data_IF_946531225701
#
_entry.id   IF_946531225701
#
_cell.length_a   1.000
_cell.length_b   1.000
_cell.length_c   1.000
_cell.angle_alpha   90.00
_cell.angle_beta   90.00
_cell.angle_gamma   90.00
#
_symmetry.space_group_name_H-M   'P 1'
#
loop_
_entity.id
_entity.type
_entity.pdbx_description
1 polymer ?
#
# COMPACT_ATOMS: atom_id res chain seq x y z
N UNK A 1 -20.50 -47.90 -9.24
CA UNK A 1 -22.19 -48.44 -8.92
C UNK A 1 -22.11 -48.88 -7.25
N UNK A 2 -22.19 -48.04 -5.82
CA UNK A 2 -22.93 -47.39 -5.60
C UNK A 2 -22.71 -45.86 -5.19
N UNK A 3 -23.55 -45.15 -5.36
CA UNK A 3 -23.54 -43.67 -5.16
C UNK A 3 -23.20 -43.30 -4.00
N UNK A 4 -22.44 -42.32 -3.81
CA UNK A 4 -21.95 -41.30 -2.78
C UNK A 4 -23.15 -39.93 -2.78
N UNK A 5 -24.18 -40.27 -3.35
CA UNK A 5 -25.08 -38.80 -3.89
C UNK A 5 -25.90 -38.85 -2.89
N UNK A 6 -26.46 -39.97 -2.27
CA UNK A 6 -27.47 -39.97 -1.31
C UNK A 6 -27.56 -39.55 -0.24
N UNK A 7 -26.32 -38.82 0.53
CA UNK A 7 -26.65 -38.80 1.47
C UNK A 7 -25.99 -37.20 1.27
N UNK A 8 -25.94 -36.57 0.42
CA UNK A 8 -25.77 -34.94 0.56
C UNK A 8 -27.10 -34.64 0.23
N UNK A 9 -28.42 -34.82 0.12
CA UNK A 9 -29.64 -34.95 -0.48
C UNK A 9 -30.17 -33.89 0.95
N UNK A 10 -30.11 -34.67 1.71
CA UNK A 10 -31.14 -34.23 3.10
C UNK A 10 -30.18 -33.46 4.02
N UNK A 11 -29.37 -32.65 3.71
CA UNK A 11 -29.00 -31.72 4.69
C UNK A 11 -29.34 -30.23 4.08
N UNK A 12 -29.36 -30.44 3.21
CA UNK A 12 -29.70 -28.64 2.15
C UNK A 12 -31.22 -28.25 2.45
N UNK A 13 -31.93 -29.72 2.67
CA UNK A 13 -33.67 -29.38 2.89
C UNK A 13 -33.97 -28.48 4.36
N UNK A 14 -33.07 -28.98 5.22
CA UNK A 14 -33.30 -28.26 6.62
C UNK A 14 -32.28 -27.06 6.57
N UNK A 15 -31.16 -26.69 6.14
CA UNK A 15 -30.59 -25.46 5.77
C UNK A 15 -31.12 -24.26 5.71
N UNK A 16 -32.08 -24.76 4.50
CA UNK A 16 -32.87 -23.79 4.06
C UNK A 16 -34.20 -22.99 4.78
N UNK A 17 -34.79 -23.51 5.68
CA UNK A 17 -35.78 -23.86 6.30
C UNK A 17 -35.57 -22.09 7.88
N UNK A 18 -34.42 -22.57 7.95
CA UNK A 18 -33.80 -21.56 9.42
C UNK A 18 -33.44 -20.28 8.67
N UNK A 19 -33.00 -19.95 7.69
CA UNK A 19 -32.25 -19.05 7.50
C UNK A 19 -33.18 -17.90 6.60
N UNK A 20 -34.17 -18.02 6.66
CA UNK A 20 -35.20 -17.24 5.72
C UNK A 20 -36.17 -15.79 6.42
N UNK A 21 -35.55 -15.82 8.24
CA UNK A 21 -36.38 -15.31 8.54
C UNK A 21 -35.91 -14.52 9.92
N UNK A 22 -34.69 -15.83 10.17
CA UNK A 22 -33.35 -14.87 11.31
C UNK A 22 -32.53 -13.85 11.34
N UNK A 23 -31.92 -14.22 9.47
CA UNK A 23 -30.69 -13.19 9.49
C UNK A 23 -31.36 -11.28 9.07
N UNK A 24 -32.24 -11.01 9.17
CA UNK A 24 -32.20 -9.80 9.25
C UNK A 24 -32.52 -8.79 10.23
N UNK A 25 -32.18 -9.69 11.25
CA UNK A 25 -32.49 -9.17 12.68
C UNK A 25 -31.09 -8.82 13.23
N UNK A 26 -30.58 -10.50 12.98
CA UNK A 26 -29.09 -10.28 13.27
C UNK A 26 -27.95 -9.76 12.69
N UNK A 27 -28.18 -9.47 11.08
CA UNK A 27 -27.52 -8.01 10.81
C UNK A 27 -27.54 -6.78 11.64
N UNK A 28 -29.08 -5.97 12.00
CA UNK A 28 -28.92 -5.23 12.07
C UNK A 28 -28.47 -4.97 13.84
N UNK A 29 -29.22 -6.23 14.63
CA UNK A 29 -28.18 -6.26 15.67
C UNK A 29 -27.06 -6.39 15.76
N UNK A 30 -26.18 -7.16 14.81
CA UNK A 30 -24.35 -7.08 15.28
C UNK A 30 -23.85 -5.95 14.69
N UNK A 31 -24.82 -4.82 13.26
CA UNK A 31 -24.49 -3.90 12.93
C UNK A 31 -23.98 -2.88 14.22
N UNK A 32 -25.63 -2.76 15.14
CA UNK A 32 -25.52 -2.15 16.28
C UNK A 32 -24.74 -2.32 17.71
N UNK A 33 -24.06 -3.98 17.77
CA UNK A 33 -22.89 -4.33 18.71
C UNK A 33 -22.27 -3.93 18.21
N UNK A 34 -21.79 -3.87 16.88
CA UNK A 34 -20.13 -3.06 16.81
C UNK A 34 -19.92 -1.73 16.61
N UNK A 35 -21.22 -0.84 16.75
CA UNK A 35 -21.27 0.13 16.99
C UNK A 35 -21.19 0.13 18.82
N UNK A 36 -21.41 -0.32 19.81
CA UNK A 36 -21.72 -0.71 21.32
C UNK A 36 -20.04 -0.76 21.52
N UNK A 37 -19.55 -1.36 21.02
CA UNK A 37 -18.06 -1.99 21.12
C UNK A 37 -17.18 -0.81 20.79
N UNK A 38 -16.93 0.20 21.68
CA UNK A 38 -16.39 1.75 21.48
C UNK A 38 -14.84 1.46 20.94
N UNK A 39 -14.37 2.38 20.92
CA UNK A 39 -13.82 2.75 19.63
C UNK A 39 -13.19 1.73 18.73
N UNK A 40 -13.97 1.76 17.49
CA UNK A 40 -12.89 0.85 16.35
C UNK A 40 -11.82 1.53 16.51
N UNK A 41 -10.65 0.63 17.03
CA UNK A 41 -9.19 0.90 16.50
C UNK A 41 -8.87 0.83 15.13
N UNK A 42 -9.27 2.40 14.52
CA UNK A 42 -8.88 2.95 13.03
C UNK A 42 -7.43 2.71 13.19
N UNK A 43 -6.85 1.95 13.58
CA UNK A 43 -5.41 2.50 13.26
C UNK A 43 -4.81 3.05 12.15
N UNK A 44 -4.97 4.78 12.41
CA UNK A 44 -4.93 5.61 11.74
C UNK A 44 -3.33 5.86 11.44
N UNK A 45 -3.11 5.15 10.37
CA UNK A 45 -1.57 4.97 9.88
C UNK A 45 -1.08 6.35 9.27
N UNK A 46 -1.53 7.42 9.04
CA UNK A 46 -1.08 8.70 8.80
C UNK A 46 -1.33 9.46 10.07
N UNK A 47 -0.74 10.68 9.85
CA UNK A 47 -0.91 11.73 10.49
C UNK A 47 -2.13 12.64 10.89
N UNK A 48 -2.39 12.60 12.09
CA UNK A 48 -3.80 13.60 12.35
C UNK A 48 -4.22 14.79 11.52
N UNK A 49 -4.96 15.20 10.65
CA UNK A 49 -5.13 16.45 10.52
C UNK A 49 -6.25 16.53 11.49
N UNK A 50 -5.71 17.71 12.09
CA UNK A 50 -6.79 18.60 13.24
C UNK A 50 -8.22 18.71 12.40
N UNK A 51 -9.15 18.68 13.17
CA UNK A 51 -10.77 18.93 12.63
C UNK A 51 -10.94 19.97 13.46
N UNK A 52 -10.48 20.07 14.91
CA UNK A 52 -10.85 20.66 15.92
C UNK A 52 -11.47 22.35 15.67
N UNK A 53 -11.30 23.17 14.57
CA UNK A 53 -11.37 23.86 14.13
C UNK A 53 -12.02 24.26 12.56
N UNK A 54 -13.11 24.00 12.40
CA UNK A 54 -13.56 23.89 11.23
C UNK A 54 -13.28 25.31 10.26
N UNK A 55 -13.54 26.34 11.24
CA UNK A 55 -13.20 27.48 10.49
C UNK A 55 -11.98 27.79 10.10
N UNK A 56 -10.71 27.70 9.90
CA UNK A 56 -9.72 27.65 9.74
C UNK A 56 -9.44 26.97 8.45
N UNK A 57 -9.91 25.47 8.26
CA UNK A 57 -9.96 25.04 7.21
C UNK A 57 -10.75 25.72 5.98
N UNK A 58 -11.80 26.79 6.28
CA UNK A 58 -12.68 27.10 5.05
C UNK A 58 -11.53 27.97 4.09
N UNK A 59 -10.57 28.52 4.57
CA UNK A 59 -9.64 29.07 3.79
C UNK A 59 -8.61 28.76 2.94
N UNK A 60 -7.84 27.65 3.64
CA UNK A 60 -6.80 27.06 3.26
C UNK A 60 -7.13 25.92 2.56
N UNK A 61 -6.23 26.11 1.97
CA UNK A 61 -5.75 24.68 0.86
C UNK A 61 -4.95 23.78 1.82
N UNK A 62 -5.09 22.62 1.85
CA UNK A 62 -4.17 20.76 2.79
C UNK A 62 -4.00 20.61 1.61
N UNK A 63 -1.87 20.36 1.89
CA UNK A 63 -1.51 19.81 1.22
C UNK A 63 -1.16 18.22 2.18
N UNK A 64 -1.29 16.99 1.08
CA UNK A 64 -1.83 15.87 1.91
C UNK A 64 -1.20 14.38 1.07
N UNK A 65 -0.12 13.70 1.84
CA UNK A 65 -0.35 12.52 0.96
C UNK A 65 -1.42 11.61 0.73
N UNK A 66 -2.29 11.33 1.75
CA UNK A 66 -4.17 11.07 1.20
C UNK A 66 -4.51 11.48 1.06
N UNK A 67 -5.11 11.03 -0.16
CA UNK A 67 -6.56 11.83 -1.02
C UNK A 67 -7.71 11.56 -0.84
N UNK A 68 -7.94 11.19 0.48
CA UNK A 68 -9.04 10.38 1.08
C UNK A 68 -10.46 11.01 1.47
N UNK A 69 -11.14 11.21 0.60
CA UNK A 69 -12.42 12.25 0.58
C UNK A 69 -13.09 12.13 1.86
N UNK A 70 -12.88 10.88 2.21
CA UNK A 70 -13.67 10.03 3.80
C UNK A 70 -12.99 10.91 4.83
N UNK A 71 -11.63 10.95 4.37
CA UNK A 71 -11.01 11.83 5.68
C UNK A 71 -11.01 13.57 5.72
N UNK A 72 -11.67 13.81 4.94
CA UNK A 72 -11.75 15.31 4.33
C UNK A 72 -11.17 16.19 3.39
N UNK A 73 -10.32 14.90 2.64
CA UNK A 73 -10.18 15.57 1.58
C UNK A 73 -10.80 16.25 0.55
N UNK A 74 -10.25 17.63 -0.12
CA UNK A 74 -11.17 18.53 -0.87
C UNK A 74 -10.87 18.50 -2.73
N UNK A 75 -10.74 17.65 -3.32
CA UNK A 75 -9.97 17.48 -4.66
C UNK A 75 -10.51 18.85 -5.41
N UNK A 76 -11.87 19.76 -4.80
CA UNK A 76 -11.32 20.85 -6.04
C UNK A 76 -10.86 22.37 -5.35
N UNK A 77 -9.91 21.87 -4.13
CA UNK A 77 -8.96 22.80 -3.09
C UNK A 77 -8.24 22.22 -2.50
N UNK A 78 -7.94 21.21 -2.43
CA UNK A 78 -6.58 20.12 -1.52
C UNK A 78 -5.82 19.94 -2.45
N UNK A 79 -4.31 19.81 -2.53
CA UNK A 79 -3.43 19.01 -3.21
C UNK A 79 -3.10 17.74 -2.65
N UNK A 80 -3.13 16.62 -3.11
CA UNK A 80 -2.09 15.68 -2.73
C UNK A 80 -0.40 15.51 -3.50
N UNK A 81 0.39 15.48 -2.73
CA UNK A 81 1.77 15.15 -2.86
C UNK A 81 2.04 13.87 -2.43
N UNK A 82 2.70 13.09 -3.02
CA UNK A 82 3.45 11.78 -2.98
C UNK A 82 4.61 12.94 -1.68
N UNK A 83 4.70 10.70 -0.87
CA UNK A 83 5.86 10.94 0.41
C UNK A 83 6.50 11.88 -0.46
N UNK A 84 7.97 12.10 0.05
CA UNK A 84 9.15 12.47 -0.48
C UNK A 84 10.16 11.74 0.98
N UNK A 85 11.59 11.35 0.82
CA UNK A 85 12.33 11.02 1.41
C UNK A 85 13.20 11.61 1.16
N UNK A 86 13.14 12.84 2.05
CA UNK A 86 14.60 13.89 2.31
C UNK A 86 15.79 13.62 3.02
N UNK A 87 16.61 13.33 2.68
CA UNK A 87 17.77 12.84 3.83
C UNK A 87 17.78 14.26 4.64
N UNK A 88 18.40 13.73 6.11
CA UNK A 88 18.64 15.39 6.79
C UNK A 88 19.62 15.55 6.45
N UNK A 89 19.85 17.23 6.45
CA UNK A 89 21.06 17.92 5.84
C UNK A 89 20.81 18.47 4.83
N UNK A 90 22.08 18.90 3.80
CA UNK A 90 22.20 19.91 2.69
C UNK A 90 21.13 18.84 1.69
N UNK A 91 20.73 19.22 0.67
CA UNK A 91 20.17 18.92 -0.34
C UNK A 91 21.27 18.28 -1.39
N UNK A 92 21.59 16.96 -1.23
CA UNK A 92 22.74 16.52 -2.40
C UNK A 92 22.87 16.71 -4.17
N UNK A 93 23.46 16.93 -4.92
CA UNK A 93 23.19 16.86 -6.25
C UNK A 93 22.15 15.59 -6.61
N UNK A 94 21.22 15.45 -7.03
CA UNK A 94 20.19 14.11 -7.52
C UNK A 94 21.22 13.07 -8.28
N UNK A 95 21.21 12.32 -7.77
CA UNK A 95 21.74 10.99 -7.68
C UNK A 95 21.37 10.39 -8.79
N UNK A 96 22.00 10.53 -10.17
CA UNK A 96 21.66 9.77 -11.25
C UNK A 96 22.39 8.42 -11.71
N UNK A 97 21.37 7.72 -11.89
CA UNK A 97 22.01 6.23 -12.35
C UNK A 97 22.38 5.98 -13.68
N UNK A 98 22.92 5.57 -14.55
CA UNK A 98 23.80 5.34 -15.75
C UNK A 98 22.46 5.47 -16.37
N UNK A 99 22.43 5.77 -17.50
CA UNK A 99 21.40 6.08 -19.11
C UNK A 99 20.28 5.08 -18.33
N UNK A 100 19.44 5.14 -19.21
CA UNK A 100 18.33 4.25 -19.43
C UNK A 100 18.96 2.74 -19.84
N UNK A 101 19.28 2.67 -21.00
CA UNK A 101 19.57 1.42 -21.83
C UNK A 101 21.25 1.12 -21.35
N UNK A 102 21.31 1.60 -20.19
CA UNK A 102 23.17 1.09 -19.35
C UNK A 102 23.23 0.89 -17.97
N UNK A 103 21.58 -0.17 -18.06
CA UNK A 103 21.24 -0.36 -16.58
C UNK A 103 21.57 -1.85 -16.32
N UNK A 104 22.38 -2.59 -15.22
CA UNK A 104 23.16 -3.72 -15.38
C UNK A 104 21.98 -4.31 -14.38
N UNK A 105 20.61 -3.67 -14.09
CA UNK A 105 20.07 -4.30 -13.15
C UNK A 105 18.96 -3.97 -13.83
N UNK A 106 18.10 -5.39 -14.33
CA UNK A 106 16.30 -4.97 -14.85
C UNK A 106 15.41 -4.70 -13.70
N UNK A 107 15.07 -5.12 -12.78
CA UNK A 107 14.20 -4.77 -11.85
C UNK A 107 14.41 -4.67 -9.99
N UNK A 108 14.65 -3.86 -9.76
CA UNK A 108 14.68 -3.66 -7.86
C UNK A 108 13.10 -3.52 -7.13
N UNK A 109 13.29 -4.29 -5.93
CA UNK A 109 12.72 -3.61 -4.92
C UNK A 109 12.99 -4.06 -3.68
N UNK A 110 13.11 -2.93 -2.78
CA UNK A 110 13.31 -2.89 -1.78
C UNK A 110 12.33 -2.34 -0.80
N UNK A 111 12.17 -3.38 0.40
CA UNK A 111 11.18 -2.86 1.54
C UNK A 111 10.67 -4.38 2.17
N UNK A 112 10.19 -4.11 3.20
CA UNK A 112 9.24 -5.13 4.16
C UNK A 112 8.11 -6.00 3.55
N UNK A 113 7.32 -6.97 4.08
CA UNK A 113 6.91 -7.89 3.68
C UNK A 113 5.16 -7.23 4.07
N UNK A 114 5.12 -5.71 4.06
CA UNK A 114 3.86 -5.08 4.57
C UNK A 114 2.92 -5.09 3.45
N UNK A 115 2.51 -6.03 2.74
CA UNK A 115 1.03 -6.39 2.27
C UNK A 115 1.02 -8.01 1.46
N UNK A 116 0.66 -8.56 0.76
CA UNK A 116 -0.04 -9.69 0.55
C UNK A 116 1.17 -10.01 -0.61
N UNK A 117 1.08 -8.79 -1.35
CA UNK A 117 1.49 -8.59 -2.63
C UNK A 117 3.32 -8.72 -2.09
N UNK A 118 3.61 -7.99 -1.60
CA UNK A 118 5.05 -7.69 -0.82
C UNK A 118 5.95 -8.91 -0.65
N UNK A 119 4.75 -10.10 0.72
CA UNK A 119 4.96 -11.39 0.91
C UNK A 119 5.38 -12.01 -0.46
N UNK A 120 4.52 -12.16 -1.57
CA UNK A 120 4.73 -12.70 -2.81
C UNK A 120 6.13 -12.57 -3.54
N UNK A 121 6.56 -11.63 -3.57
CA UNK A 121 7.52 -10.61 -4.22
C UNK A 121 8.87 -11.41 -3.34
N UNK A 122 8.68 -10.86 -2.22
CA UNK A 122 9.55 -11.38 -1.37
C UNK A 122 9.84 -12.96 -1.59
N UNK A 123 8.97 -13.61 -1.53
CA UNK A 123 9.16 -15.43 -1.43
C UNK A 123 9.87 -15.53 -2.82
N UNK A 124 9.33 -14.90 -3.82
CA UNK A 124 9.90 -15.50 -5.18
C UNK A 124 11.60 -15.12 -6.14
N UNK A 125 11.27 -13.57 -5.74
CA UNK A 125 12.29 -13.06 -6.44
C UNK A 125 13.73 -12.78 -4.99
N UNK A 126 13.47 -12.90 -3.98
CA UNK A 126 14.19 -12.54 -2.91
C UNK A 126 15.70 -13.47 -2.68
N UNK A 127 16.94 -13.15 -3.20
CA UNK A 127 18.33 -13.59 -3.69
C UNK A 127 18.10 -14.68 -3.86
N UNK A 128 17.02 -14.19 -5.60
CA UNK A 128 16.80 -15.88 -6.13
C UNK A 128 16.94 -15.56 -7.47
N UNK A 129 17.47 -14.36 -7.86
CA UNK A 129 17.53 -13.61 -9.12
C UNK A 129 18.39 -13.04 -9.57
N UNK A 130 19.26 -13.16 -10.61
CA UNK A 130 20.51 -12.32 -11.39
C UNK A 130 20.49 -11.02 -11.32
N UNK A 131 19.11 -10.99 -11.88
CA UNK A 131 18.63 -9.36 -12.61
C UNK A 131 17.54 -8.75 -12.43
N UNK A 132 16.74 -9.40 -11.45
CA UNK A 132 15.73 -9.05 -10.18
C UNK A 132 16.55 -9.01 -9.05
N UNK A 133 16.38 -7.75 -8.52
CA UNK A 133 17.05 -7.92 -7.32
C UNK A 133 15.81 -7.39 -6.22
N UNK A 134 15.58 -8.14 -5.32
CA UNK A 134 14.64 -7.99 -4.19
C UNK A 134 15.02 -8.15 -3.09
N UNK A 135 15.06 -7.20 -2.10
CA UNK A 135 15.64 -7.03 -0.82
C UNK A 135 14.88 -6.65 0.37
N UNK A 136 14.48 -7.57 1.48
CA UNK A 136 13.83 -7.03 2.06
C UNK A 136 14.47 -6.28 3.13
N UNK A 137 15.99 -6.23 4.04
CA UNK A 137 16.81 -5.55 4.02
C UNK A 137 18.07 -5.18 3.20
N UNK A 138 18.60 -4.09 2.70
CA UNK A 138 19.63 -3.87 2.12
C UNK A 138 20.82 -4.25 2.80
N UNK A 139 21.85 -5.29 2.69
CA UNK A 139 22.86 -5.68 2.79
C UNK A 139 23.37 -4.13 3.47
N UNK A 140 24.40 -4.25 5.00
CA UNK A 140 24.98 -3.58 5.47
C UNK A 140 26.35 -2.92 4.21
N UNK A 141 26.06 -1.81 4.52
CA UNK A 141 27.63 -0.93 3.83
C UNK A 141 27.05 -0.96 2.12
N UNK A 142 25.30 -0.99 2.08
CA UNK A 142 25.47 -0.80 0.36
C UNK A 142 24.40 0.26 0.71
N UNK A 143 24.33 1.11 -0.58
CA UNK A 143 23.35 2.38 -0.88
C UNK A 143 22.47 2.19 -1.92
N UNK A 144 21.23 2.47 -0.89
CA UNK A 144 19.49 1.81 -1.59
C UNK A 144 19.99 3.16 -2.92
N UNK A 145 19.95 4.24 -2.72
CA UNK A 145 20.02 4.95 -3.93
C UNK A 145 20.73 4.84 -5.20
N UNK A 146 21.76 4.35 -5.07
CA UNK A 146 22.56 3.42 -5.56
C UNK A 146 22.18 2.40 -6.36
N UNK A 147 21.67 0.97 -5.85
CA UNK A 147 21.45 0.22 -6.47
C UNK A 147 20.14 0.73 -6.96
N UNK A 148 18.96 1.34 -6.85
CA UNK A 148 17.91 1.37 -7.19
C UNK A 148 18.09 2.15 -8.81
N UNK A 149 19.59 3.13 -8.98
CA UNK A 149 19.62 4.11 -9.92
C UNK A 149 20.02 2.57 -10.80
N UNK A 150 20.85 1.62 -10.80
CA UNK A 150 21.37 0.84 -11.62
C UNK A 150 20.15 0.07 -12.09
N UNK A 151 18.87 -0.03 -11.83
CA UNK A 151 17.68 -0.48 -12.39
C UNK A 151 17.13 -0.10 -13.39
N UNK A 152 16.77 -0.86 -14.34
CA UNK A 152 15.74 -0.41 -15.42
C UNK A 152 14.16 -0.03 -15.03
N UNK A 153 13.96 -1.11 -14.18
CA UNK A 153 12.55 -1.13 -13.67
C UNK A 153 12.67 -1.13 -12.09
N UNK A 154 11.57 -0.07 -11.45
CA UNK A 154 11.45 -0.03 -9.81
C UNK A 154 9.99 -0.74 -9.54
N UNK A 155 9.84 -1.71 -8.53
CA UNK A 155 8.87 -2.14 -8.22
C UNK A 155 8.15 -1.28 -7.17
N UNK A 156 6.98 -0.85 -7.20
CA UNK A 156 6.40 -0.49 -6.31
C UNK A 156 5.08 -1.39 -5.93
N UNK A 157 4.87 -2.89 -5.19
CA UNK A 157 4.02 -3.15 -5.18
C UNK A 157 3.32 -2.74 -4.25
N UNK A 158 1.80 -2.79 -3.89
CA UNK A 158 1.16 -1.96 -3.08
C UNK A 158 1.27 -2.67 -1.37
N UNK A 159 0.76 -2.66 -0.53
CA UNK A 159 0.73 -2.17 1.05
C UNK A 159 -0.31 -1.95 1.89
N UNK A 160 0.04 -1.82 2.95
CA UNK A 160 -0.86 -1.71 3.97
C UNK A 160 -0.07 0.11 4.22
N UNK A 161 1.46 0.12 4.26
CA UNK A 161 2.01 1.71 4.35
C UNK A 161 1.23 2.53 3.54
N UNK A 162 0.54 3.12 3.94
CA UNK A 162 -0.28 4.51 3.31
C UNK A 162 0.10 5.41 2.60
N UNK A 163 1.86 5.26 3.41
CA UNK A 163 2.84 6.24 2.58
C UNK A 163 4.28 5.56 2.38
N UNK A 164 4.63 5.56 0.51
CA UNK A 164 5.91 4.94 0.88
C UNK A 164 6.42 6.16 -0.41
N UNK A 165 7.65 6.74 -0.02
CA UNK A 165 8.60 7.34 -1.05
C UNK A 165 8.88 7.12 -2.38
N UNK A 166 8.96 5.55 -2.47
CA UNK A 166 9.30 4.88 -3.50
C UNK A 166 9.07 5.30 -5.15
N UNK A 167 7.64 5.94 -5.16
CA UNK A 167 7.28 7.07 -6.63
C UNK A 167 8.49 7.68 -6.97
N UNK A 168 8.10 8.65 -5.99
CA UNK A 168 9.19 9.80 -6.23
C UNK A 168 10.59 9.34 -5.80
N UNK A 169 11.20 8.69 -5.49
CA UNK A 169 12.46 8.25 -5.27
C UNK A 169 13.27 7.39 -6.99
N UNK A 170 11.69 6.69 -7.36
CA UNK A 170 12.04 6.39 -8.98
C UNK A 170 12.27 7.41 -9.93
N UNK A 171 11.55 8.33 -9.58
CA UNK A 171 11.21 9.49 -11.05
C UNK A 171 12.62 10.11 -10.82
N UNK A 172 13.13 10.73 -9.34
CA UNK A 172 14.16 11.32 -9.04
C UNK A 172 15.61 10.79 -9.94
N UNK A 173 15.62 9.67 -9.43
CA UNK A 173 16.84 8.39 -9.29
C UNK A 173 17.40 7.82 -10.66
N UNK A 174 15.97 7.36 -11.05
CA UNK A 174 15.67 6.88 -12.48
C UNK A 174 15.36 7.15 -13.71
N UNK A 175 16.01 8.94 -13.78
CA UNK A 175 15.04 9.74 -14.73
C UNK A 175 15.21 8.93 -16.17
N UNK A 176 14.34 8.75 -17.25
CA UNK A 176 14.61 8.88 -18.46
C UNK A 176 14.83 10.17 -19.44
N UNK A 177 16.11 9.83 -19.47
CA UNK A 177 16.75 10.68 -20.55
C UNK A 177 16.80 9.84 -22.15
N UNK A 178 15.73 11.13 -22.04
CA UNK A 178 15.96 11.23 -24.48
C UNK A 178 15.04 10.21 -24.45
N UNK A 179 13.78 10.38 -25.07
CA UNK A 179 12.77 10.13 -25.66
C UNK A 179 13.11 10.49 -26.74
#
# INVERSE_FOLDING_TARGET
MVDKAAEYGSVRAWATALLGLGLRIFQEQLGLALKLLGPTITYRLAPDVSDVNPQLFKNFMKVLCNANTSEGFRPSRDVSIPEIYLRFGTLGPPHRGPAPNNRPILAFFGGRDHGQIRKIILKHWKDKDCDVKVHEYLPKGRNYTKVMGQAEYCLCPSGFEVASPRIVEAIVICPCDNF
#
